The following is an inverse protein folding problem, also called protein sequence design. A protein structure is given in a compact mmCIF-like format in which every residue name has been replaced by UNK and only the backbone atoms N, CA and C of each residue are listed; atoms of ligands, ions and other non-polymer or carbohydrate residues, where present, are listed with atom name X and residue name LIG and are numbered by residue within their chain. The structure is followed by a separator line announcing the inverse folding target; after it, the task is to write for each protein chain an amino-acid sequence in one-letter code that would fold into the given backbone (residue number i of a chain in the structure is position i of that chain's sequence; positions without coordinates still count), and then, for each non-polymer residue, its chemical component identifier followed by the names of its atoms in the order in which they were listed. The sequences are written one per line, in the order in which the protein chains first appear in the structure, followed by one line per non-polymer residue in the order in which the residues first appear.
data_IF_685922259907
#
_entry.id   IF_685922259907
#
_cell.length_a   1.000
_cell.length_b   1.000
_cell.length_c   1.000
_cell.angle_alpha   90.00
_cell.angle_beta   90.00
_cell.angle_gamma   90.00
#
_symmetry.space_group_name_H-M   'P 1'
#
loop_
_entity.id
_entity.type
_entity.pdbx_description
1 polymer ?
#
# COMPACT_ATOMS: atom_id res chain seq x y z
N UNK A 1 -3.43 -26.25 28.18
CA UNK A 1 -5.16 -25.85 27.35
C UNK A 1 -4.22 -25.27 25.99
N UNK A 2 -3.98 -25.80 24.83
CA UNK A 2 -3.50 -25.18 23.52
C UNK A 2 -4.65 -24.98 22.96
N UNK A 3 -4.93 -23.55 23.07
CA UNK A 3 -6.13 -23.01 22.05
C UNK A 3 -5.55 -22.99 20.51
N UNK A 4 -5.85 -23.14 19.74
CA UNK A 4 -6.68 -23.33 18.29
C UNK A 4 -5.64 -22.45 17.72
N UNK A 5 -5.08 -22.30 16.35
CA UNK A 5 -4.70 -21.85 15.12
C UNK A 5 -6.12 -20.95 14.46
N UNK A 6 -6.78 -20.11 13.85
CA UNK A 6 -7.53 -19.80 13.40
C UNK A 6 -7.33 -19.89 12.09
N UNK A 7 -8.26 -20.76 11.58
CA UNK A 7 -8.09 -21.22 10.11
C UNK A 7 -8.64 -20.29 9.52
N UNK A 8 -8.09 -19.25 8.60
CA UNK A 8 -8.64 -17.98 7.96
C UNK A 8 -9.12 -18.60 6.46
N UNK A 9 -9.00 -19.46 6.18
CA UNK A 9 -9.89 -20.22 4.74
C UNK A 9 -11.25 -20.37 4.77
N UNK A 10 -11.81 -19.07 5.46
CA UNK A 10 -13.15 -19.24 5.16
C UNK A 10 -14.19 -17.09 5.01
N UNK A 11 -13.11 -16.29 5.42
CA UNK A 11 -13.47 -14.85 5.50
C UNK A 11 -13.33 -14.36 3.78
N UNK A 12 -14.28 -14.01 3.61
CA UNK A 12 -14.86 -13.35 2.04
C UNK A 12 -14.77 -11.89 2.67
N UNK A 13 -14.21 -10.84 1.77
CA UNK A 13 -14.33 -9.56 2.10
C UNK A 13 -14.97 -8.70 0.66
N UNK A 14 -15.54 -7.55 1.01
CA UNK A 14 -16.47 -7.08 0.37
C UNK A 14 -15.89 -5.70 0.58
N UNK A 15 -14.69 -5.09 -1.60
CA UNK A 15 -14.07 -4.00 -1.26
C UNK A 15 -14.78 -3.08 -2.00
N UNK A 16 -14.76 -2.12 -1.68
CA UNK A 16 -15.09 -0.92 -2.59
C UNK A 16 -13.81 0.20 -3.36
N UNK A 17 -13.93 -0.01 -4.86
CA UNK A 17 -12.81 0.81 -5.32
C UNK A 17 -13.38 1.96 -5.02
N UNK A 18 -12.63 3.36 -4.57
CA UNK A 18 -12.71 4.67 -4.32
C UNK A 18 -12.85 5.39 -5.89
N UNK A 19 -12.38 5.14 -6.87
CA UNK A 19 -12.52 5.44 -7.87
C UNK A 19 -14.06 5.14 -8.99
N UNK A 20 -14.63 6.49 -9.04
CA UNK A 20 -15.83 6.29 -9.84
C UNK A 20 -15.96 5.72 -10.95
N UNK A 21 -17.40 5.10 -11.40
CA UNK A 21 -16.73 4.34 -12.74
C UNK A 21 -17.35 5.70 -13.50
N UNK A 22 -17.28 4.51 -15.05
CA UNK A 22 -17.09 5.56 -16.29
C UNK A 22 -18.36 6.64 -16.17
N UNK A 23 -19.56 6.32 -16.11
CA UNK A 23 -21.16 6.87 -15.39
C UNK A 23 -20.90 8.33 -14.02
N UNK A 24 -19.64 8.13 -13.86
CA UNK A 24 -19.55 8.97 -12.38
C UNK A 24 -20.15 8.62 -11.02
N UNK A 25 -20.69 7.05 -10.95
CA UNK A 25 -20.88 6.68 -9.72
C UNK A 25 -20.06 6.08 -8.64
N UNK A 26 -20.49 5.80 -7.61
CA UNK A 26 -19.48 5.38 -6.43
C UNK A 26 -19.09 3.87 -7.11
N UNK A 27 -17.49 4.10 -7.42
CA UNK A 27 -16.70 3.21 -7.88
C UNK A 27 -17.44 1.50 -7.26
N UNK A 28 -16.70 0.45 -8.01
CA UNK A 28 -17.12 -1.11 -8.59
C UNK A 28 -16.91 -1.54 -7.17
N UNK A 29 -17.75 -2.75 -6.75
CA UNK A 29 -17.71 -3.52 -5.44
C UNK A 29 -16.79 -4.80 -6.05
N UNK A 30 -15.87 -5.25 -5.08
CA UNK A 30 -15.12 -6.89 -5.64
C UNK A 30 -15.40 -7.04 -4.18
N UNK A 31 -15.90 -8.89 -4.40
CA UNK A 31 -15.86 -9.69 -3.85
C UNK A 31 -14.52 -10.49 -3.94
N UNK A 32 -13.09 -10.81 -2.76
CA UNK A 32 -12.24 -11.08 -2.37
C UNK A 32 -11.80 -11.81 -1.13
N UNK A 33 -11.49 -12.47 -0.89
CA UNK A 33 -10.27 -13.02 0.46
C UNK A 33 -8.86 -12.29 0.99
N UNK A 34 -8.54 -12.34 2.24
CA UNK A 34 -7.75 -11.98 3.04
C UNK A 34 -6.41 -11.92 2.39
N UNK A 35 -6.09 -13.08 1.11
CA UNK A 35 -4.73 -13.45 0.58
C UNK A 35 -4.74 -12.38 -0.56
N UNK A 36 -5.57 -11.83 -0.96
CA UNK A 36 -5.63 -10.36 -1.97
C UNK A 36 -5.62 -9.18 -1.11
N UNK A 37 -5.26 -8.98 -0.23
CA UNK A 37 -5.60 -7.31 0.64
C UNK A 37 -4.48 -7.30 1.20
N UNK A 38 -3.84 -6.17 1.17
CA UNK A 38 -3.18 -5.89 2.24
C UNK A 38 -3.61 -4.71 3.63
N UNK A 39 -3.17 -4.82 4.73
CA UNK A 39 -3.34 -3.93 5.44
C UNK A 39 -2.83 -2.50 5.26
N UNK A 40 -4.18 -1.09 5.21
CA UNK A 40 -3.08 -0.03 5.08
C UNK A 40 -3.11 0.27 6.46
N UNK A 41 -1.95 0.63 7.22
CA UNK A 41 -2.19 1.22 8.55
C UNK A 41 -2.77 2.30 8.43
N UNK A 42 -3.16 2.97 9.74
CA UNK A 42 -3.94 4.49 10.15
C UNK A 42 -2.60 5.20 9.88
N UNK A 43 -2.72 6.43 9.78
CA UNK A 43 -1.54 7.99 9.92
C UNK A 43 -1.16 7.94 11.23
N UNK A 44 -2.41 7.45 12.35
CA UNK A 44 -1.84 7.62 13.80
C UNK A 44 -1.13 6.56 13.96
N UNK A 45 -0.98 5.58 13.31
CA UNK A 45 0.16 4.49 14.14
C UNK A 45 1.69 4.43 13.58
N UNK A 46 2.50 4.62 14.69
CA UNK A 46 3.78 4.67 14.47
C UNK A 46 4.09 3.36 14.00
N UNK A 47 4.93 3.32 12.77
CA UNK A 47 5.83 2.53 11.75
C UNK A 47 7.18 2.51 11.52
N UNK A 48 7.83 1.32 11.42
CA UNK A 48 9.89 1.58 11.45
C UNK A 48 9.70 2.02 10.35
N UNK A 49 10.92 2.79 10.33
CA UNK A 49 11.78 3.35 8.95
C UNK A 49 12.08 2.25 8.21
N UNK A 50 12.06 2.73 7.15
CA UNK A 50 12.49 1.54 5.88
C UNK A 50 13.85 2.22 5.74
N UNK A 51 14.83 1.02 4.97
CA UNK A 51 16.28 1.15 5.08
C UNK A 51 16.05 1.25 3.38
N UNK A 52 16.81 1.76 2.74
CA UNK A 52 17.67 2.19 1.36
C UNK A 52 17.81 0.80 0.77
N UNK A 53 17.13 0.83 -0.47
CA UNK A 53 17.09 -0.06 -1.51
C UNK A 53 15.36 -1.43 -0.62
N UNK A 54 14.83 -0.99 -0.08
CA UNK A 54 14.17 -1.71 0.53
C UNK A 54 13.14 -1.69 -0.84
N UNK A 55 12.30 -2.80 -1.47
CA UNK A 55 11.18 -3.22 -2.33
C UNK A 55 9.87 -2.65 -1.81
N UNK A 56 8.95 -1.80 -2.00
CA UNK A 56 7.80 -1.68 -1.43
C UNK A 56 6.42 -1.35 -2.62
N UNK A 57 5.16 -1.35 -2.35
CA UNK A 57 3.94 -0.93 -2.41
C UNK A 57 3.67 0.21 -2.23
N UNK A 58 3.79 1.41 -3.09
CA UNK A 58 3.53 2.92 -1.85
C UNK A 58 2.30 3.35 -3.00
N UNK A 59 1.65 4.03 -2.54
CA UNK A 59 0.38 4.96 -3.08
C UNK A 59 0.88 6.21 -3.87
N UNK A 60 1.10 6.27 -5.55
CA UNK A 60 1.32 7.54 -6.25
C UNK A 60 0.77 8.93 -5.61
N UNK A 61 1.36 9.75 -5.16
CA UNK A 61 0.62 10.80 -5.18
C UNK A 61 -0.32 11.15 -5.82
N UNK A 62 -1.46 11.53 -5.00
CA UNK A 62 -2.89 12.46 -5.50
C UNK A 62 -3.84 11.08 -6.36
N UNK A 63 -3.23 9.85 -6.34
CA UNK A 63 -3.90 8.79 -6.84
C UNK A 63 -4.65 7.64 -5.72
N UNK A 64 -5.52 6.94 -5.96
CA UNK A 64 -5.78 5.59 -5.08
C UNK A 64 -4.92 4.42 -5.39
N UNK A 65 -4.25 4.51 -6.40
CA UNK A 65 -3.54 3.10 -6.57
C UNK A 65 -2.21 2.98 -6.03
N UNK A 66 -1.66 1.74 -5.67
CA UNK A 66 -0.57 1.60 -5.34
C UNK A 66 0.62 0.73 -6.32
N UNK A 67 1.71 1.18 -6.15
CA UNK A 67 2.75 0.88 -7.60
C UNK A 67 3.80 0.28 -6.79
N UNK A 68 4.61 -0.37 -7.26
CA UNK A 68 5.97 -0.96 -6.97
C UNK A 68 7.00 0.16 -6.84
N UNK A 69 8.02 0.39 -5.67
CA UNK A 69 8.88 1.06 -5.99
C UNK A 69 10.17 0.66 -4.84
N UNK A 70 10.91 1.90 -4.77
CA UNK A 70 12.35 1.63 -3.90
C UNK A 70 12.52 2.34 -3.15
N UNK A 71 12.38 2.16 -2.04
CA UNK A 71 13.11 3.25 -0.41
C UNK A 71 14.38 4.03 -1.35
N UNK A 72 14.46 5.13 -1.52
CA UNK A 72 15.58 5.44 -1.18
C UNK A 72 16.44 6.18 0.26
N UNK A 73 15.75 6.81 0.85
CA UNK A 73 15.81 7.25 2.13
C UNK A 73 14.59 7.27 2.78
N UNK A 74 14.51 7.18 4.07
CA UNK A 74 13.32 7.74 5.09
C UNK A 74 13.85 8.84 6.11
N UNK A 75 13.17 9.85 5.58
CA UNK A 75 13.62 11.06 6.60
C UNK A 75 12.89 10.60 7.99
N UNK A 76 13.78 12.19 8.64
CA UNK A 76 13.41 11.89 10.58
C UNK A 76 11.84 12.20 10.67
N UNK A 77 10.89 12.97 9.80
CA UNK A 77 9.26 12.74 9.56
C UNK A 77 8.60 11.64 9.66
N UNK A 78 9.32 10.32 8.91
CA UNK A 78 8.37 9.10 8.39
C UNK A 78 8.36 9.45 7.36
N UNK A 79 8.72 10.54 6.38
CA UNK A 79 8.32 10.31 5.29
C UNK A 79 9.22 9.32 4.33
N UNK A 80 8.74 8.75 3.58
CA UNK A 80 9.67 8.16 2.49
C UNK A 80 10.01 8.69 1.07
N UNK A 81 11.54 8.78 0.39
CA UNK A 81 11.50 9.43 -0.66
C UNK A 81 11.69 8.02 -0.94
N UNK A 82 11.10 7.94 -2.48
CA UNK A 82 10.99 6.86 -3.12
C UNK A 82 11.32 6.56 -4.81
N UNK A 83 11.65 5.79 -5.33
CA UNK A 83 11.37 5.60 -6.59
C UNK A 83 10.40 4.92 -7.17
N UNK A 84 9.76 5.30 -8.05
CA UNK A 84 8.89 4.21 -8.44
C UNK A 84 9.48 3.01 -9.94
N UNK A 85 8.91 2.29 -10.08
CA UNK A 85 8.94 1.34 -11.38
C UNK A 85 8.16 1.92 -12.30
N UNK A 86 8.76 1.82 -13.49
CA UNK A 86 8.63 2.66 -14.75
C UNK A 86 8.73 4.24 -14.72
N UNK A 87 9.27 5.10 -13.61
CA UNK A 87 9.36 6.28 -14.04
C UNK A 87 9.97 6.88 -15.13
N UNK A 88 9.92 7.68 -15.76
CA UNK A 88 10.43 8.42 -16.97
C UNK A 88 11.19 9.14 -16.69
N UNK A 89 11.13 9.78 -15.53
CA UNK A 89 12.00 11.09 -14.99
C UNK A 89 13.08 10.14 -14.25
N UNK A 90 14.63 10.11 -14.99
CA UNK A 90 15.72 9.67 -14.87
C UNK A 90 16.18 10.31 -13.09
N UNK A 91 15.88 9.84 -12.31
CA UNK A 91 16.19 9.79 -10.78
C UNK A 91 15.19 10.66 -10.14
N UNK A 92 13.72 10.80 -10.49
CA UNK A 92 13.04 11.21 -9.77
C UNK A 92 12.58 10.56 -8.75
N UNK A 93 12.30 11.34 -7.12
CA UNK A 93 12.29 10.89 -6.13
C UNK A 93 10.74 11.43 -5.77
N UNK A 94 9.75 10.33 -5.47
CA UNK A 94 8.48 10.85 -4.92
C UNK A 94 8.38 10.75 -3.47
N UNK A 95 7.66 11.72 -2.98
CA UNK A 95 7.50 11.66 -1.02
C UNK A 95 5.98 11.00 -0.96
N UNK A 96 6.29 10.18 0.02
CA UNK A 96 4.83 9.52 0.31
C UNK A 96 4.85 9.17 1.52
N UNK A 97 4.05 9.26 2.69
CA UNK A 97 3.59 9.12 3.75
C UNK A 97 3.61 7.50 4.22
N UNK A 98 4.51 7.29 5.10
CA UNK A 98 4.80 6.02 5.75
C UNK A 98 3.90 5.28 5.43
N UNK A 99 2.35 5.63 6.16
CA UNK A 99 1.57 4.82 6.13
C UNK A 99 0.78 4.09 4.75
N UNK A 100 1.48 5.01 3.71
CA UNK A 100 0.54 4.81 2.15
C UNK A 100 2.14 3.87 1.42
N UNK A 101 3.13 3.17 2.35
CA UNK A 101 4.11 2.57 2.20
C UNK A 101 4.05 1.37 2.26
N UNK A 102 3.79 -0.05 1.62
CA UNK A 102 3.48 -1.47 1.70
C UNK A 102 4.55 -2.12 2.04
N UNK A 103 4.51 -3.30 2.36
CA UNK A 103 5.69 -4.29 2.17
C UNK A 103 5.32 -5.08 1.00
N UNK A 104 6.38 -5.18 0.33
CA UNK A 104 6.17 -6.34 -1.19
C UNK A 104 6.66 -7.62 -0.71
N UNK A 105 5.42 -8.36 -0.44
CA UNK A 105 5.38 -9.97 -0.43
C UNK A 105 5.08 -10.28 -1.94
N UNK A 106 6.21 -10.23 -3.24
CA UNK A 106 5.90 -11.04 -4.24
C UNK A 106 5.95 -12.28 -3.99
#
# INVERSE_FOLDING_TARGET
MHGSGTNLNGIRYEVQDPEPDDDGNAGQVYKTSAKNLIYIPPKTISLPSLGPGTTVLARYPETTTFYKAEVIRTLPSGVCKLRFEGEEEAGKETSVERHLVLDYNG
#
